data_IF_518397157281
#
_entry.id   IF_518397157281
#
_cell.length_a   1.000
_cell.length_b   1.000
_cell.length_c   1.000
_cell.angle_alpha   90.00
_cell.angle_beta   90.00
_cell.angle_gamma   90.00
#
_symmetry.space_group_name_H-M   'P 1'
#
loop_
_entity.id
_entity.type
_entity.pdbx_description
1 polymer ?
#
# COMPACT_ATOMS: atom_id res chain seq x y z
N UNK A 1 12.35 54.26 -1.15
CA UNK A 1 11.38 55.21 -0.99
C UNK A 1 10.85 55.72 -2.35
N UNK A 2 9.37 55.07 -2.80
CA UNK A 2 9.09 55.01 -3.77
C UNK A 2 7.97 56.80 -4.18
N UNK A 3 8.61 57.17 -4.91
CA UNK A 3 7.78 58.78 -4.38
C UNK A 3 6.31 58.67 -5.32
N UNK A 4 5.78 59.31 -4.56
CA UNK A 4 4.28 59.58 -5.08
C UNK A 4 4.11 60.11 -6.04
N UNK A 5 4.87 61.41 -6.75
CA UNK A 5 5.10 61.52 -7.70
C UNK A 5 4.66 61.17 -8.88
N UNK A 6 4.60 60.10 -9.25
CA UNK A 6 4.89 58.99 -10.32
C UNK A 6 3.27 59.24 -10.78
N UNK A 7 2.33 59.12 -9.40
CA UNK A 7 1.06 59.31 -10.21
C UNK A 7 0.58 60.69 -10.38
N UNK A 8 0.93 61.76 -9.48
CA UNK A 8 0.52 62.72 -10.13
C UNK A 8 1.33 62.90 -11.45
N UNK A 9 1.94 62.88 -12.13
CA UNK A 9 3.04 63.09 -13.32
C UNK A 9 1.94 62.37 -14.28
N UNK A 10 1.72 60.99 -13.93
CA UNK A 10 1.06 60.32 -14.96
C UNK A 10 -0.52 60.99 -15.08
N UNK A 11 -1.24 61.88 -14.16
CA UNK A 11 -2.50 62.51 -14.20
C UNK A 11 -2.50 63.70 -15.13
N UNK A 12 -1.07 64.38 -15.07
CA UNK A 12 -0.93 65.62 -15.88
C UNK A 12 -0.27 65.44 -17.41
N UNK A 13 0.01 64.28 -17.31
CA UNK A 13 0.51 63.74 -18.86
C UNK A 13 -0.83 63.13 -20.04
N UNK A 14 -2.14 62.45 -18.49
CA UNK A 14 -3.30 62.04 -19.61
C UNK A 14 -3.94 62.98 -19.78
N UNK A 15 -3.88 64.38 -18.22
CA UNK A 15 -4.72 65.65 -19.08
C UNK A 15 -3.95 66.91 -20.20
N UNK A 16 -2.90 66.50 -19.97
CA UNK A 16 -2.28 67.20 -21.10
C UNK A 16 -2.37 66.53 -22.64
N UNK A 17 -2.18 65.50 -22.63
CA UNK A 17 -2.57 64.07 -23.55
C UNK A 17 -4.36 64.60 -24.26
N UNK A 18 -5.42 64.66 -23.32
CA UNK A 18 -6.43 65.31 -23.49
C UNK A 18 -6.82 66.32 -23.98
N UNK A 19 -5.73 67.78 -23.31
CA UNK A 19 -6.23 69.19 -24.03
C UNK A 19 -5.29 69.27 -25.21
N UNK A 20 -4.54 68.54 -25.99
CA UNK A 20 -3.77 68.24 -27.19
C UNK A 20 -4.68 67.63 -27.75
N UNK A 21 -5.35 67.08 -27.81
CA UNK A 21 -6.41 65.79 -28.98
C UNK A 21 -7.47 67.19 -28.50
N UNK A 22 -8.32 67.78 -27.82
CA UNK A 22 -9.54 68.60 -28.12
C UNK A 22 -9.44 69.63 -28.40
N UNK A 23 -8.13 70.44 -28.32
CA UNK A 23 -7.72 71.84 -28.38
C UNK A 23 -6.58 72.18 -29.96
N UNK A 24 -6.66 70.75 -30.63
CA UNK A 24 -5.58 70.42 -31.53
C UNK A 24 -6.30 70.14 -33.04
N UNK A 25 -6.29 70.37 -34.08
CA UNK A 25 -6.63 69.81 -35.75
C UNK A 25 -6.64 68.65 -35.32
N UNK A 26 -7.82 68.25 -36.38
CA UNK A 26 -8.25 66.64 -36.54
C UNK A 26 -7.12 66.30 -37.63
N UNK A 27 -5.94 65.86 -36.79
CA UNK A 27 -4.45 65.60 -38.06
C UNK A 27 -3.83 64.30 -37.09
N UNK A 28 -3.70 63.38 -37.76
CA UNK A 28 -2.98 61.76 -37.56
C UNK A 28 -1.70 61.95 -36.65
N UNK A 29 -1.24 63.35 -36.55
CA UNK A 29 -0.27 63.77 -35.67
C UNK A 29 -0.89 64.36 -34.19
N UNK A 30 -1.81 64.77 -34.32
CA UNK A 30 -2.49 64.81 -32.85
C UNK A 30 -2.63 64.13 -32.28
N UNK A 31 -3.70 62.41 -33.12
CA UNK A 31 -3.68 61.14 -32.58
C UNK A 31 -2.56 60.52 -31.99
N UNK A 32 -1.29 60.14 -32.89
CA UNK A 32 -0.03 59.71 -32.54
C UNK A 32 0.69 60.51 -31.28
N UNK A 33 0.45 62.02 -31.15
CA UNK A 33 0.81 62.21 -29.76
C UNK A 33 0.14 62.61 -28.41
N UNK A 34 -1.42 61.90 -28.79
CA UNK A 34 -2.04 61.30 -27.85
C UNK A 34 -2.11 59.87 -27.90
N UNK A 35 -1.70 58.73 -28.28
CA UNK A 35 -1.22 57.76 -28.08
C UNK A 35 -0.10 58.02 -27.11
N UNK A 36 0.84 58.13 -27.40
CA UNK A 36 2.23 58.39 -27.16
C UNK A 36 2.33 59.14 -25.68
N UNK A 37 1.43 59.73 -25.58
CA UNK A 37 1.39 60.50 -23.60
C UNK A 37 0.84 59.90 -23.21
N UNK A 38 -0.78 59.19 -23.53
CA UNK A 38 -1.42 58.41 -23.05
C UNK A 38 -0.48 56.73 -22.69
N UNK A 39 -0.16 56.49 -23.31
CA UNK A 39 1.20 54.85 -23.15
C UNK A 39 2.21 55.30 -22.22
N UNK A 40 2.83 56.48 -22.36
CA UNK A 40 3.46 57.32 -21.19
C UNK A 40 3.00 57.29 -19.75
N UNK A 41 1.64 57.79 -19.68
CA UNK A 41 0.91 58.06 -18.32
C UNK A 41 0.08 56.75 -17.81
N UNK A 42 -0.02 55.87 -19.08
CA UNK A 42 -0.17 54.10 -18.69
C UNK A 42 1.04 53.29 -18.20
N UNK A 43 1.92 53.67 -18.32
CA UNK A 43 3.46 53.00 -17.97
C UNK A 43 3.78 53.66 -16.66
N UNK A 44 3.71 54.91 -16.31
CA UNK A 44 4.02 55.59 -15.24
C UNK A 44 2.72 55.18 -13.97
N UNK A 45 2.11 54.42 -13.98
CA UNK A 45 0.46 54.02 -13.09
C UNK A 45 1.27 52.25 -13.21
N UNK A 46 1.63 51.34 -14.07
CA UNK A 46 2.17 50.36 -14.19
C UNK A 46 3.47 50.08 -13.37
N UNK A 47 3.89 51.06 -13.31
CA UNK A 47 5.12 51.45 -12.17
C UNK A 47 4.59 51.72 -10.58
N UNK A 48 4.06 52.31 -10.87
CA UNK A 48 3.41 52.94 -9.39
C UNK A 48 2.35 51.62 -8.91
N UNK A 49 1.85 50.87 -9.31
CA UNK A 49 0.72 49.88 -9.07
C UNK A 49 1.83 48.58 -8.29
N UNK A 50 3.01 48.68 -9.23
CA UNK A 50 4.05 47.21 -8.68
C UNK A 50 4.53 47.36 -7.54
N UNK A 51 4.61 48.59 -6.77
CA UNK A 51 5.10 49.40 -5.60
C UNK A 51 4.18 49.23 -4.40
N UNK A 52 2.42 49.23 -5.09
CA UNK A 52 1.08 49.17 -4.01
C UNK A 52 1.23 47.51 -4.10
N UNK A 53 1.79 46.80 -4.97
CA UNK A 53 0.81 45.60 -5.32
C UNK A 53 1.95 44.87 -4.07
N UNK A 54 1.45 43.67 -3.28
CA UNK A 54 1.94 42.55 -2.20
C UNK A 54 3.33 42.01 -3.10
N UNK A 55 4.17 41.86 -2.62
CA UNK A 55 5.40 41.41 -3.06
C UNK A 55 4.84 39.71 -3.76
N UNK A 56 4.18 38.90 -3.36
CA UNK A 56 3.85 37.42 -4.00
C UNK A 56 2.96 37.64 -4.97
N UNK A 57 2.06 39.18 -5.54
CA UNK A 57 1.70 39.17 -6.48
C UNK A 57 2.35 39.68 -7.84
N UNK A 58 3.30 41.10 -7.07
CA UNK A 58 4.14 41.57 -7.45
C UNK A 58 5.09 40.37 -8.06
N UNK A 59 5.26 39.38 -8.10
CA UNK A 59 6.27 38.34 -8.93
C UNK A 59 5.57 37.50 -10.03
N UNK A 60 5.99 37.02 -10.92
CA UNK A 60 7.10 37.73 -11.81
C UNK A 60 6.87 39.21 -12.14
N UNK A 61 7.34 40.12 -11.90
CA UNK A 61 7.48 41.58 -12.08
C UNK A 61 7.30 42.19 -13.40
N UNK A 62 7.46 41.56 -14.47
CA UNK A 62 7.65 41.70 -15.90
C UNK A 62 5.96 41.08 -16.45
N UNK A 63 5.61 40.60 -16.41
CA UNK A 63 4.37 39.88 -16.57
C UNK A 63 3.06 40.93 -15.90
N UNK A 64 3.33 41.28 -14.50
CA UNK A 64 2.60 41.88 -13.66
C UNK A 64 1.97 43.39 -14.22
N UNK A 65 3.54 43.71 -14.72
CA UNK A 65 3.42 45.13 -15.29
C UNK A 65 3.01 45.45 -16.86
N UNK A 66 3.05 44.45 -17.51
CA UNK A 66 2.12 44.25 -18.23
C UNK A 66 1.08 44.24 -18.40
N UNK A 67 0.24 43.24 -17.68
CA UNK A 67 -0.96 43.21 -17.38
C UNK A 67 -1.75 45.04 -16.88
N UNK A 68 -1.06 45.37 -15.98
CA UNK A 68 -1.42 46.52 -15.30
C UNK A 68 -1.14 47.70 -16.37
N UNK A 69 -0.43 47.84 -17.12
CA UNK A 69 -0.29 48.58 -18.27
C UNK A 69 -1.23 47.99 -19.59
N UNK A 70 -1.47 47.12 -19.73
CA UNK A 70 -2.58 47.01 -20.54
C UNK A 70 -3.83 46.86 -20.32
N UNK A 71 -4.21 47.04 -18.90
CA UNK A 71 -5.46 47.54 -18.50
C UNK A 71 -5.47 48.69 -18.27
N UNK A 72 -4.84 49.74 -17.91
CA UNK A 72 -4.62 51.00 -18.00
C UNK A 72 -4.94 51.65 -19.66
N UNK A 73 -4.22 50.87 -20.77
CA UNK A 73 -4.08 51.35 -21.74
C UNK A 73 -5.05 51.39 -22.76
N UNK A 74 -6.14 49.80 -22.45
CA UNK A 74 -6.83 49.57 -23.62
C UNK A 74 -8.58 50.85 -23.31
N UNK A 75 -8.55 51.11 -22.28
CA UNK A 75 -9.58 51.94 -22.03
C UNK A 75 -8.61 53.98 -20.88
N UNK A 76 -8.85 54.54 -22.44
CA UNK A 76 -8.59 56.12 -21.64
C UNK A 76 -9.19 56.63 -20.03
N UNK A 77 -8.48 57.03 -19.67
CA UNK A 77 -9.48 56.78 -17.91
C UNK A 77 -9.94 56.07 -16.95
N UNK A 78 -11.17 55.20 -17.79
CA UNK A 78 -11.28 54.51 -16.57
C UNK A 78 -10.96 52.90 -16.30
N UNK A 79 -9.46 53.16 -17.05
CA UNK A 79 -8.41 52.10 -16.90
C UNK A 79 -7.62 52.32 -16.23
N UNK A 80 -7.66 53.33 -15.49
CA UNK A 80 -6.55 54.30 -14.59
C UNK A 80 -7.53 54.08 -13.26
N UNK A 81 -8.59 54.09 -12.97
CA UNK A 81 -9.57 53.38 -12.03
C UNK A 81 -9.85 52.20 -11.78
N UNK A 82 -10.03 51.05 -12.77
CA UNK A 82 -9.74 49.81 -12.86
C UNK A 82 -8.34 49.22 -12.50
N UNK A 83 -7.43 50.34 -12.55
CA UNK A 83 -5.86 49.68 -11.92
C UNK A 83 -5.91 49.98 -10.42
N UNK A 84 -6.35 51.18 -10.10
CA UNK A 84 -6.29 51.55 -8.82
C UNK A 84 -7.67 50.64 -7.72
N UNK A 85 -8.33 50.35 -7.97
CA UNK A 85 -9.71 49.87 -7.55
C UNK A 85 -9.10 48.49 -7.04
N UNK A 86 -8.55 47.54 -8.56
CA UNK A 86 -8.10 46.03 -8.40
C UNK A 86 -6.90 46.32 -7.67
N UNK A 87 -5.92 47.02 -7.33
CA UNK A 87 -5.06 47.09 -6.64
C UNK A 87 -5.17 47.04 -5.04
N UNK A 88 -6.67 48.09 -4.63
CA UNK A 88 -7.30 48.15 -3.16
C UNK A 88 -7.69 46.79 -2.84
N UNK A 89 -8.53 46.04 -3.36
CA UNK A 89 -9.44 45.30 -3.71
C UNK A 89 -8.06 43.70 -3.30
N UNK A 90 -6.91 43.62 -3.98
CA UNK A 90 -6.47 42.70 -3.73
C UNK A 90 -5.49 43.03 -2.60
N UNK A 91 -5.87 43.89 -1.89
CA UNK A 91 -4.51 44.44 -0.66
C UNK A 91 -5.78 44.13 0.95
N UNK A 92 -7.03 44.54 0.37
CA UNK A 92 -8.09 44.13 1.08
C UNK A 92 -8.32 42.37 0.95
N UNK A 93 -7.90 41.85 0.31
CA UNK A 93 -7.77 40.11 0.57
C UNK A 93 -7.10 39.74 1.36
N UNK A 94 -7.86 39.51 3.00
CA UNK A 94 -6.95 38.82 4.09
C UNK A 94 -6.24 37.57 3.38
N UNK A 95 -5.00 37.78 3.65
CA UNK A 95 -4.18 36.75 2.84
C UNK A 95 -4.11 35.08 3.59
N UNK A 96 -5.17 34.50 2.68
CA UNK A 96 -4.85 32.76 3.89
C UNK A 96 -3.28 32.38 3.72
N UNK A 97 -3.31 32.45 4.99
CA UNK A 97 -2.20 31.24 4.90
C UNK A 97 -2.67 30.02 4.07
N UNK A 98 -1.98 29.47 3.32
CA UNK A 98 -1.76 27.95 2.96
C UNK A 98 -1.56 27.39 4.15
N UNK A 99 -2.16 27.13 4.97
CA UNK A 99 -2.09 25.94 6.30
C UNK A 99 -0.87 25.04 5.26
N UNK A 100 -0.07 25.15 6.25
CA UNK A 100 0.92 23.70 5.74
C UNK A 100 1.03 22.03 5.94
N UNK A 101 -0.05 21.77 4.91
CA UNK A 101 -0.09 20.83 4.48
C UNK A 101 0.44 19.14 5.26
N UNK A 102 1.61 19.40 5.65
CA UNK A 102 2.74 18.42 6.19
C UNK A 102 3.73 19.40 7.85
N UNK A 103 3.02 19.06 9.08
CA UNK A 103 3.72 19.28 9.95
C UNK A 103 5.39 18.30 9.90
N UNK A 104 6.35 19.10 10.09
CA UNK A 104 7.64 18.15 10.41
C UNK A 104 7.36 17.47 11.46
N UNK A 105 6.99 16.69 11.87
CA UNK A 105 6.98 15.83 13.23
C UNK A 105 7.81 15.19 13.84
N UNK A 106 8.83 16.10 14.62
CA UNK A 106 9.94 15.63 15.23
C UNK A 106 10.11 13.62 15.38
N UNK A 107 10.88 13.19 14.81
CA UNK A 107 11.04 11.85 14.97
C UNK A 107 11.17 11.51 16.79
N UNK A 108 10.26 10.07 16.97
CA UNK A 108 10.38 10.06 18.35
C UNK A 108 12.08 9.81 18.44
N UNK A 109 12.29 9.89 20.05
CA UNK A 109 13.75 9.14 20.20
C UNK A 109 13.56 7.71 20.52
N UNK A 110 14.06 6.87 19.11
CA UNK A 110 14.30 5.42 19.43
C UNK A 110 14.68 5.04 20.59
N UNK A 111 13.82 4.17 22.02
CA UNK A 111 14.24 3.94 23.11
C UNK A 111 15.06 2.32 22.81
N UNK A 112 16.41 2.62 23.17
CA UNK A 112 17.58 1.97 22.62
C UNK A 112 17.07 -0.03 23.53
N UNK A 113 16.22 0.73 24.78
CA UNK A 113 15.56 -0.51 25.37
C UNK A 113 14.37 -1.11 25.12
N UNK A 114 13.28 -0.68 23.89
CA UNK A 114 12.40 -0.85 23.71
C UNK A 114 12.78 -2.30 23.34
N UNK A 115 12.10 -3.64 23.80
CA UNK A 115 12.27 -4.89 23.66
C UNK A 115 11.69 -5.22 21.91
N UNK A 116 12.17 -4.88 20.85
CA UNK A 116 11.39 -5.22 19.86
C UNK A 116 10.61 -6.07 19.84
N UNK A 117 9.19 -5.90 19.75
CA UNK A 117 8.19 -6.99 19.23
C UNK A 117 8.64 -7.87 18.03
N UNK A 118 9.05 -9.25 18.26
CA UNK A 118 9.44 -10.45 17.21
C UNK A 118 8.70 -10.50 15.96
N UNK A 119 7.69 -9.20 15.82
CA UNK A 119 7.15 -8.73 14.14
C UNK A 119 8.29 -7.76 13.40
N UNK A 120 8.80 -7.04 14.09
CA UNK A 120 9.66 -6.29 13.20
C UNK A 120 10.83 -6.51 12.45
N UNK A 121 11.09 -7.59 12.56
CA UNK A 121 12.50 -8.15 11.92
C UNK A 121 11.66 -8.73 10.77
N UNK A 122 10.50 -9.22 10.94
CA UNK A 122 9.94 -10.24 9.34
C UNK A 122 9.91 -8.79 8.25
N UNK A 123 9.19 -7.85 8.80
CA UNK A 123 8.35 -7.08 7.31
C UNK A 123 9.63 -5.95 7.08
N UNK A 124 11.04 -6.55 8.01
CA UNK A 124 12.44 -5.28 7.75
C UNK A 124 12.85 -6.39 6.77
N UNK A 125 12.78 -7.39 7.06
CA UNK A 125 13.92 -8.71 6.01
C UNK A 125 13.62 -8.33 4.76
N UNK A 126 12.05 -8.62 4.86
CA UNK A 126 11.62 -8.70 3.27
C UNK A 126 11.90 -7.29 2.14
N UNK A 127 12.00 -6.10 3.05
CA UNK A 127 11.82 -5.00 2.11
C UNK A 127 13.61 -4.88 2.18
N UNK A 128 14.29 -5.07 2.94
CA UNK A 128 15.78 -5.18 2.75
C UNK A 128 16.22 -6.19 1.86
N UNK A 129 15.84 -7.52 1.63
CA UNK A 129 16.19 -8.92 0.52
C UNK A 129 16.01 -8.23 -0.75
N UNK A 130 14.54 -6.85 -0.76
CA UNK A 130 14.05 -6.73 -2.13
C UNK A 130 14.60 -5.90 -2.36
N UNK A 131 15.34 -5.04 -1.79
CA UNK A 131 16.54 -3.67 -1.84
C UNK A 131 17.56 -4.40 -2.81
N UNK A 132 17.49 -3.96 -4.13
CA UNK A 132 18.49 -4.31 -5.44
C UNK A 132 19.69 -3.26 -4.75
N UNK A 133 19.35 -2.13 -4.20
CA UNK A 133 20.75 -0.91 -4.18
C UNK A 133 21.58 -1.61 -2.94
N UNK A 134 20.85 -2.06 -2.12
CA UNK A 134 21.52 -2.52 -0.61
C UNK A 134 22.84 -3.77 -0.98
N UNK A 135 23.97 -3.50 -0.50
CA UNK A 135 25.67 -4.32 -0.74
C UNK A 135 25.01 -5.72 -0.97
N UNK A 136 25.16 -6.32 -2.01
CA UNK A 136 24.92 -7.89 -2.22
C UNK A 136 25.64 -8.70 -0.85
N UNK A 137 26.65 -8.20 -0.49
CA UNK A 137 26.97 -9.23 0.43
C UNK A 137 26.43 -8.86 1.78
N UNK A 138 25.60 -7.58 2.59
CA UNK A 138 24.65 -7.72 3.75
C UNK A 138 23.48 -8.55 3.24
N UNK A 139 22.76 -8.35 2.10
CA UNK A 139 21.53 -9.14 1.45
C UNK A 139 21.85 -10.67 1.65
N UNK A 140 23.46 -11.19 0.97
CA UNK A 140 23.66 -12.90 1.31
C UNK A 140 23.70 -13.25 2.77
N UNK A 141 24.52 -12.68 3.56
CA UNK A 141 23.95 -12.78 4.97
C UNK A 141 22.63 -12.78 5.62
N UNK A 142 22.05 -11.54 5.34
CA UNK A 142 20.65 -11.83 5.73
C UNK A 142 19.99 -13.06 5.01
N UNK A 143 20.49 -13.57 3.34
CA UNK A 143 19.48 -14.92 3.32
C UNK A 143 20.34 -16.36 4.19
N UNK A 144 21.36 -16.23 4.70
CA UNK A 144 21.83 -17.26 5.21
C UNK A 144 21.27 -16.98 6.72
N UNK A 145 20.76 -16.34 7.06
CA UNK A 145 20.08 -16.10 8.53
C UNK A 145 18.61 -16.56 8.52
N UNK A 146 18.20 -16.88 7.08
CA UNK A 146 16.39 -17.28 6.79
C UNK A 146 16.83 -18.75 7.09
N UNK A 147 18.63 -19.39 7.07
CA UNK A 147 18.18 -21.22 6.97
C UNK A 147 17.54 -21.36 8.36
N UNK A 148 17.86 -21.02 9.43
CA UNK A 148 17.61 -21.22 10.34
C UNK A 148 15.73 -21.02 11.04
N UNK A 149 15.24 -20.00 9.99
CA UNK A 149 13.74 -19.86 10.17
C UNK A 149 12.85 -20.84 9.33
N UNK A 150 11.77 -20.66 10.19
CA UNK A 150 10.56 -22.44 9.79
C UNK A 150 10.40 -21.79 7.88
N UNK A 151 10.17 -22.37 7.53
CA UNK A 151 10.39 -22.83 5.70
C UNK A 151 9.06 -21.98 5.40
N UNK A 152 8.01 -21.98 6.48
CA UNK A 152 6.55 -21.21 6.35
C UNK A 152 6.93 -19.84 5.96
N UNK A 153 8.03 -18.78 6.88
CA UNK A 153 8.52 -17.84 6.81
C UNK A 153 9.62 -17.46 5.53
N UNK A 154 10.12 -18.52 5.66
CA UNK A 154 11.48 -18.41 4.55
C UNK A 154 11.60 -18.81 3.54
N UNK A 155 10.60 -19.77 2.72
CA UNK A 155 10.36 -20.64 1.42
C UNK A 155 9.88 -19.06 0.50
N UNK A 156 9.00 -18.49 1.12
CA UNK A 156 8.54 -17.36 -0.23
C UNK A 156 9.62 -16.30 0.33
N UNK A 157 10.34 -15.68 1.32
CA UNK A 157 11.36 -14.81 0.63
C UNK A 157 12.12 -15.32 0.03
N UNK A 158 12.77 -16.66 0.14
CA UNK A 158 13.56 -17.54 -0.57
C UNK A 158 13.06 -17.76 -2.34
N UNK A 159 12.05 -17.33 -2.72
CA UNK A 159 11.72 -17.34 -4.08
C UNK A 159 11.56 -15.90 -4.39
N UNK A 160 10.82 -14.84 -3.55
CA UNK A 160 10.81 -13.52 -4.02
C UNK A 160 12.26 -13.04 -4.92
N UNK A 161 13.83 -13.39 -4.09
CA UNK A 161 15.15 -13.49 -4.45
C UNK A 161 15.17 -13.89 -5.72
N UNK A 162 14.69 -15.29 -6.22
CA UNK A 162 15.34 -16.22 -7.23
C UNK A 162 14.63 -15.16 -8.34
N UNK A 163 14.46 -14.11 -8.62
CA UNK A 163 14.62 -13.38 -9.73
C UNK A 163 15.43 -11.99 -9.97
N UNK A 164 16.15 -11.59 -8.62
CA UNK A 164 17.16 -11.39 -8.18
C UNK A 164 18.34 -10.52 -9.07
N UNK A 165 18.83 -9.08 -9.78
CA UNK A 165 19.87 -9.19 -10.57
C UNK A 165 21.14 -9.88 -10.06
N UNK A 166 21.77 -10.21 -8.80
CA UNK A 166 22.78 -10.87 -8.33
C UNK A 166 22.31 -12.26 -8.58
N UNK A 167 23.71 -13.09 -9.24
CA UNK A 167 23.99 -14.46 -9.67
C UNK A 167 24.14 -14.89 -8.01
N UNK A 168 24.87 -14.52 -7.54
CA UNK A 168 25.27 -15.15 -6.13
C UNK A 168 23.70 -15.38 -4.80
N UNK A 169 23.05 -14.36 -5.03
CA UNK A 169 21.87 -13.98 -4.24
C UNK A 169 21.08 -15.35 -4.87
N UNK A 170 20.43 -15.36 -6.32
CA UNK A 170 19.21 -16.48 -7.01
C UNK A 170 19.87 -18.22 -6.78
N UNK A 171 21.21 -18.28 -6.66
CA UNK A 171 21.79 -19.52 -6.74
C UNK A 171 21.97 -19.78 -5.13
N UNK A 172 21.99 -19.18 -4.05
CA UNK A 172 21.93 -19.20 -2.67
C UNK A 172 20.39 -19.76 -2.46
N UNK A 173 19.65 -18.72 -3.01
CA UNK A 173 18.12 -19.12 -2.70
C UNK A 173 17.89 -19.78 -2.98
N UNK A 174 17.98 -20.47 -4.38
CA UNK A 174 18.07 -21.96 -4.93
C UNK A 174 18.23 -22.99 -3.96
N UNK A 175 19.44 -22.95 -4.22
CA UNK A 175 20.10 -24.29 -3.66
C UNK A 175 19.46 -24.13 -2.13
N UNK A 176 18.88 -23.15 -1.06
CA UNK A 176 18.39 -23.48 -0.11
C UNK A 176 16.87 -24.03 0.17
N UNK A 177 16.20 -23.19 -0.77
CA UNK A 177 15.23 -24.19 -1.40
C UNK A 177 14.70 -25.81 -1.95
N UNK A 178 16.09 -25.79 -2.77
CA UNK A 178 16.14 -27.11 -2.90
C UNK A 178 16.42 -28.23 -1.86
N UNK A 179 17.42 -27.67 -1.53
CA UNK A 179 17.74 -28.47 0.35
C UNK A 179 16.32 -29.29 1.20
N UNK A 180 15.54 -27.62 1.28
CA UNK A 180 14.44 -28.06 2.21
C UNK A 180 13.54 -29.08 1.68
N UNK A 181 13.26 -29.02 0.39
CA UNK A 181 12.29 -30.09 -0.76
C UNK A 181 13.25 -31.31 -0.46
N UNK A 182 14.48 -31.14 -0.76
CA UNK A 182 15.24 -32.65 -0.69
C UNK A 182 14.84 -33.17 0.76
N UNK A 183 15.29 -32.44 2.00
CA UNK A 183 14.99 -32.85 3.15
C UNK A 183 13.44 -33.53 3.35
N UNK A 184 12.19 -32.89 2.72
CA UNK A 184 10.68 -33.38 3.06
C UNK A 184 10.93 -34.54 2.16
N UNK A 185 11.19 -34.33 0.79
CA UNK A 185 11.32 -35.40 -0.21
C UNK A 185 11.74 -37.02 0.63
N UNK A 186 12.60 -36.56 1.18
CA UNK A 186 13.33 -37.81 1.91
C UNK A 186 12.92 -38.21 2.88
N UNK A 187 12.07 -37.86 3.82
CA UNK A 187 11.67 -38.23 4.43
C UNK A 187 9.96 -38.77 4.26
N UNK A 188 9.43 -38.22 3.40
CA UNK A 188 8.57 -38.51 2.82
C UNK A 188 8.80 -40.22 2.42
N UNK A 189 9.93 -40.48 1.83
CA UNK A 189 10.09 -41.55 1.18
C UNK A 189 10.29 -42.93 2.08
N UNK A 190 10.89 -42.19 3.01
CA UNK A 190 11.38 -43.45 4.05
C UNK A 190 10.08 -43.56 5.06
N UNK A 191 8.81 -42.56 4.89
CA UNK A 191 7.63 -42.85 5.59
C UNK A 191 6.93 -44.09 4.79
N UNK A 192 6.77 -43.25 3.64
CA UNK A 192 6.35 -44.34 2.53
C UNK A 192 6.69 -45.92 2.55
N UNK A 193 8.23 -45.88 2.49
CA UNK A 193 8.56 -47.45 3.35
C UNK A 193 8.37 -48.02 3.92
N UNK A 194 8.73 -46.89 5.43
CA UNK A 194 7.55 -47.64 7.08
C UNK A 194 5.99 -48.11 6.81
N UNK A 195 5.44 -47.45 6.05
CA UNK A 195 4.14 -47.60 5.84
C UNK A 195 3.68 -48.73 5.10
N UNK A 196 4.67 -49.13 3.65
CA UNK A 196 4.66 -50.10 3.30
C UNK A 196 4.92 -51.98 3.90
N UNK A 197 5.94 -51.51 5.01
CA UNK A 197 6.57 -52.58 5.70
C UNK A 197 5.60 -52.74 6.94
N UNK A 198 5.10 -52.02 7.30
CA UNK A 198 3.49 -52.17 8.23
C UNK A 198 2.78 -52.94 7.80
N UNK A 199 2.40 -52.66 6.40
CA UNK A 199 1.56 -53.27 5.77
C UNK A 199 1.65 -54.40 5.48
N UNK A 200 2.63 -55.07 5.15
CA UNK A 200 3.47 -56.74 4.51
C UNK A 200 2.88 -57.38 5.93
N UNK A 201 3.56 -56.57 6.86
CA UNK A 201 4.14 -57.41 8.37
C UNK A 201 2.61 -57.48 9.29
N UNK A 202 1.32 -56.67 8.36
CA UNK A 202 0.36 -56.83 9.07
C UNK A 202 0.27 -56.20 10.52
N UNK A 203 1.18 -55.01 10.55
CA UNK A 203 1.20 -54.22 11.78
C UNK A 203 0.49 -52.85 11.73
N UNK A 204 -1.36 -53.22 12.38
CA UNK A 204 -2.19 -52.09 11.59
C UNK A 204 -1.92 -51.04 12.67
N UNK A 205 -1.04 -50.88 13.86
CA UNK A 205 -0.89 -49.63 14.31
C UNK A 205 0.24 -48.90 13.87
N UNK A 206 1.49 -49.63 13.39
CA UNK A 206 2.81 -48.90 12.85
C UNK A 206 1.78 -48.42 11.25
N UNK A 207 1.21 -48.69 10.85
CA UNK A 207 0.77 -49.02 9.22
C UNK A 207 -0.42 -47.05 9.94
N UNK A 208 -0.77 -47.61 10.57
CA UNK A 208 -1.72 -46.27 11.12
C UNK A 208 -1.01 -44.81 11.82
N UNK A 209 -0.44 -45.10 12.10
CA UNK A 209 1.02 -44.23 12.12
C UNK A 209 2.03 -43.44 11.37
N UNK A 210 2.22 -44.40 10.43
CA UNK A 210 3.09 -43.65 9.63
C UNK A 210 2.53 -43.26 8.18
N UNK A 211 0.59 -43.71 8.38
CA UNK A 211 -0.41 -42.61 7.46
C UNK A 211 -0.35 -41.68 7.64
N UNK A 212 -0.74 -41.28 9.16
CA UNK A 212 -0.85 -39.86 9.59
C UNK A 212 0.54 -38.97 9.99
N UNK A 213 1.57 -40.24 9.45
CA UNK A 213 2.97 -38.91 9.45
C UNK A 213 3.11 -38.50 8.13
N UNK A 214 2.86 -39.71 7.10
CA UNK A 214 2.87 -39.17 5.72
C UNK A 214 1.71 -38.03 5.27
N UNK A 215 0.46 -37.98 5.75
CA UNK A 215 -0.55 -36.42 5.95
C UNK A 215 0.20 -35.75 6.16
N UNK A 216 0.73 -35.72 7.47
CA UNK A 216 1.58 -34.46 7.86
C UNK A 216 3.02 -33.95 6.99
N UNK A 217 3.46 -35.15 6.38
CA UNK A 217 4.64 -34.64 5.68
C UNK A 217 4.36 -33.93 4.20
N UNK A 218 3.13 -34.46 3.81
CA UNK A 218 2.50 -33.74 2.12
C UNK A 218 2.02 -32.65 2.54
N UNK A 219 1.59 -32.21 3.29
CA UNK A 219 0.75 -31.23 4.55
C UNK A 219 2.42 -29.99 4.48
N UNK A 220 3.06 -30.52 4.95
CA UNK A 220 4.39 -29.58 5.39
C UNK A 220 5.10 -29.37 4.00
N UNK A 221 4.91 -29.84 2.99
CA UNK A 221 5.38 -29.38 1.65
C UNK A 221 4.64 -28.12 1.00
N UNK A 222 2.68 -28.51 1.06
CA UNK A 222 2.31 -27.33 0.89
C UNK A 222 2.28 -25.66 1.81
N UNK A 223 2.56 -26.24 3.18
CA UNK A 223 2.41 -25.36 4.17
C UNK A 223 3.73 -24.16 4.32
N UNK A 224 4.39 -25.04 3.62
CA UNK A 224 6.22 -24.29 3.20
C UNK A 224 6.45 -23.61 1.86
N UNK A 225 5.11 -23.75 1.32
CA UNK A 225 4.78 -23.77 -0.23
C UNK A 225 6.26 -24.55 -1.22
N UNK A 226 6.74 -25.38 -0.65
CA UNK A 226 7.97 -26.04 -1.31
C UNK A 226 7.50 -26.55 -2.67
N UNK A 227 6.07 -26.65 -2.65
CA UNK A 227 5.64 -26.83 -3.59
C UNK A 227 4.46 -25.94 -4.34
N UNK A 228 4.29 -26.33 -6.07
CA UNK A 228 3.56 -25.33 -6.78
C UNK A 228 2.79 -26.37 -7.99
N UNK A 229 1.82 -25.23 -8.54
CA UNK A 229 1.13 -25.80 -9.47
C UNK A 229 0.67 -26.93 -9.65
N UNK A 230 1.04 -28.14 -10.50
CA UNK A 230 0.23 -29.42 -10.12
C UNK A 230 1.09 -30.03 -9.36
N UNK A 231 2.51 -29.97 -8.39
CA UNK A 231 3.25 -30.92 -7.69
C UNK A 231 2.21 -30.67 -6.30
N UNK A 232 1.58 -29.30 -5.71
CA UNK A 232 0.81 -28.65 -4.75
C UNK A 232 -0.20 -29.81 -4.78
N UNK A 233 -1.15 -29.48 -6.47
CA UNK A 233 -2.26 -30.27 -5.99
C UNK A 233 -2.06 -31.70 -5.57
N UNK A 234 -1.35 -32.56 -6.25
CA UNK A 234 -0.70 -33.56 -6.07
C UNK A 234 -0.23 -34.13 -4.32
N UNK A 235 0.18 -33.16 -3.79
CA UNK A 235 0.96 -32.94 -2.45
C UNK A 235 -0.37 -32.84 -1.45
N UNK A 236 -1.61 -31.90 -1.85
CA UNK A 236 -2.83 -31.75 -1.57
C UNK A 236 -3.73 -33.06 -1.26
N UNK A 237 -4.11 -33.93 -2.63
CA UNK A 237 -4.21 -35.32 -2.53
C UNK A 237 -3.71 -36.20 -2.12
N UNK A 238 -2.39 -36.23 -2.07
CA UNK A 238 -1.92 -37.57 -0.94
C UNK A 238 -2.07 -37.36 0.54
N UNK A 239 -1.69 -36.00 0.81
CA UNK A 239 -2.08 -36.07 2.22
C UNK A 239 -3.67 -35.68 2.61
N UNK A 240 -4.61 -35.51 1.56
CA UNK A 240 -5.76 -35.75 1.87
C UNK A 240 -6.20 -38.02 2.29
N UNK A 241 -5.61 -37.89 1.16
CA UNK A 241 -6.02 -39.55 1.04
C UNK A 241 -5.01 -40.27 2.20
N UNK A 242 -3.88 -39.89 3.01
CA UNK A 242 -3.61 -40.46 4.15
C UNK A 242 -4.00 -39.94 5.41
N UNK A 243 -4.49 -38.72 5.07
CA UNK A 243 -5.57 -37.70 6.50
C UNK A 243 -7.07 -38.58 6.36
N UNK A 244 -7.26 -39.55 5.52
CA UNK A 244 -8.73 -40.20 5.49
C UNK A 244 -8.13 -41.60 6.09
N UNK A 245 -7.01 -42.16 5.76
CA UNK A 245 -6.88 -43.33 6.23
C UNK A 245 -6.76 -43.27 8.13
N UNK A 246 -6.40 -42.07 8.16
CA UNK A 246 -6.34 -42.24 9.30
C UNK A 246 -7.43 -41.86 10.26
N UNK A 247 -8.71 -41.28 9.71
CA UNK A 247 -9.69 -41.05 10.14
C UNK A 247 -10.31 -41.79 10.34
N UNK A 248 -10.33 -43.16 9.41
CA UNK A 248 -10.98 -44.03 9.03
C UNK A 248 -10.58 -45.07 10.55
N UNK A 249 -9.60 -44.74 11.10
CA UNK A 249 -9.08 -45.82 12.80
C UNK A 249 -9.42 -44.70 13.74
N UNK A 250 -9.34 -43.65 13.30
CA UNK A 250 -9.82 -42.44 14.55
C UNK A 250 -10.46 -41.41 14.10
N UNK A 251 -11.67 -41.85 14.27
CA UNK A 251 -13.01 -40.75 13.58
C UNK A 251 -13.31 -39.98 14.21
N UNK A 252 -13.34 -40.18 15.69
CA UNK A 252 -13.47 -38.87 16.76
C UNK A 252 -12.39 -37.90 16.88
N UNK A 253 -11.28 -37.89 16.60
CA UNK A 253 -9.81 -37.19 16.27
C UNK A 253 -10.22 -35.52 15.91
N UNK A 254 -10.76 -34.76 16.49
CA UNK A 254 -10.75 -33.40 16.07
C UNK A 254 -9.87 -32.82 15.43
N UNK A 255 -8.13 -33.10 15.04
CA UNK A 255 -7.30 -32.28 14.76
C UNK A 255 -7.12 -32.84 13.52
N UNK A 256 -7.80 -34.15 13.32
CA UNK A 256 -7.94 -34.61 11.67
C UNK A 256 -8.69 -34.19 10.86
N UNK A 257 -9.63 -33.95 11.65
CA UNK A 257 -10.96 -33.31 10.97
C UNK A 257 -10.62 -32.05 10.58
N UNK A 258 -10.16 -31.15 11.24
CA UNK A 258 -9.20 -29.48 11.06
C UNK A 258 -8.50 -29.91 10.05
N UNK A 259 -7.97 -30.74 10.11
CA UNK A 259 -7.16 -30.98 8.72
C UNK A 259 -7.68 -31.64 7.52
N UNK A 260 -8.44 -32.46 7.92
CA UNK A 260 -9.40 -32.96 6.85
C UNK A 260 -10.05 -31.42 5.62
N UNK A 261 -10.18 -30.53 6.80
CA UNK A 261 -11.31 -29.52 5.90
C UNK A 261 -10.60 -28.55 5.33
N UNK A 262 -9.46 -28.27 5.67
CA UNK A 262 -8.05 -27.68 5.31
C UNK A 262 -8.05 -27.95 4.05
N UNK A 263 -7.97 -29.56 3.65
CA UNK A 263 -7.25 -30.17 2.71
C UNK A 263 -8.25 -29.92 1.64
N UNK A 264 -9.41 -30.23 1.90
CA UNK A 264 -10.28 -29.94 1.28
C UNK A 264 -10.50 -28.85 0.25
N UNK A 265 -10.47 -27.49 1.54
CA UNK A 265 -10.68 -26.57 1.38
C UNK A 265 -9.81 -25.96 0.08
N UNK A 266 -8.58 -26.55 0.53
CA UNK A 266 -7.04 -26.32 -1.02
C UNK A 266 -7.02 -26.98 -1.61
N UNK A 267 -8.08 -27.59 -1.86
CA UNK A 267 -8.63 -28.65 -3.06
C UNK A 267 -9.35 -27.89 -4.21
N UNK A 268 -10.60 -26.62 -3.06
CA UNK A 268 -11.72 -26.22 -3.70
C UNK A 268 -12.70 -27.12 -3.59
N UNK A 269 -12.89 -27.81 -2.64
CA UNK A 269 -14.17 -28.54 -2.18
C UNK A 269 -14.71 -28.17 -0.88
N UNK A 270 -15.45 -26.72 -0.60
CA UNK A 270 -15.43 -26.31 0.21
C UNK A 270 -16.77 -26.60 0.89
N UNK A 271 -18.34 -27.07 0.12
CA UNK A 271 -18.94 -28.16 1.02
C UNK A 271 -18.38 -29.16 1.81
N UNK A 272 -17.58 -29.83 1.66
CA UNK A 272 -17.14 -31.12 2.06
C UNK A 272 -16.43 -30.04 3.04
N UNK A 273 -15.24 -29.68 2.66
CA UNK A 273 -14.36 -28.57 3.90
C UNK A 273 -15.52 -28.33 5.42
N UNK A 274 -16.84 -28.11 4.80
CA UNK A 274 -17.55 -27.09 5.99
C UNK A 274 -18.12 -28.21 6.76
N UNK A 275 -18.48 -29.28 6.26
CA UNK A 275 -19.00 -30.86 6.47
C UNK A 275 -17.29 -31.21 7.70
N UNK A 276 -15.94 -30.99 7.42
CA UNK A 276 -15.43 -31.26 8.20
C UNK A 276 -14.99 -30.62 9.10
N UNK A 277 -14.68 -29.69 9.03
CA UNK A 277 -15.06 -28.56 10.14
C UNK A 277 -16.01 -28.56 11.17
N UNK A 278 -17.15 -28.77 10.51
CA UNK A 278 -18.13 -28.89 11.58
C UNK A 278 -18.23 -30.15 12.74
N UNK A 279 -17.57 -31.72 12.31
CA UNK A 279 -17.43 -32.80 13.00
C UNK A 279 -15.90 -32.09 14.09
N UNK A 280 -15.37 -31.54 13.49
CA UNK A 280 -14.32 -31.37 14.39
C UNK A 280 -14.35 -30.08 15.39
N UNK A 281 -15.65 -28.98 15.01
CA UNK A 281 -16.05 -27.92 16.31
C UNK A 281 -17.30 -28.98 17.24
N UNK A 282 -18.10 -29.75 16.86
CA UNK A 282 -18.57 -31.16 17.38
C UNK A 282 -18.00 -32.02 18.10
N UNK A 283 -16.75 -32.42 17.78
CA UNK A 283 -15.23 -33.02 18.80
C UNK A 283 -15.07 -32.07 19.55
N UNK A 284 -15.18 -30.76 19.95
CA UNK A 284 -14.32 -30.17 21.38
C UNK A 284 -13.43 -28.98 20.58
N UNK A 285 -13.24 -28.74 18.93
CA UNK A 285 -12.11 -27.98 18.49
C UNK A 285 -12.40 -26.38 19.39
N UNK A 286 -11.63 -25.58 19.61
CA UNK A 286 -11.81 -24.28 20.11
C UNK A 286 -12.19 -23.37 19.02
N UNK A 287 -13.33 -22.41 19.02
CA UNK A 287 -14.02 -21.74 18.38
C UNK A 287 -13.07 -20.57 17.75
N UNK A 288 -12.01 -20.12 18.66
CA UNK A 288 -10.65 -19.15 17.61
C UNK A 288 -10.07 -20.01 16.89
N UNK A 289 -10.21 -21.10 16.89
CA UNK A 289 -9.55 -22.68 15.66
C UNK A 289 -10.72 -22.56 14.55
N UNK A 290 -11.58 -23.05 14.92
CA UNK A 290 -12.45 -23.35 13.90
C UNK A 290 -13.56 -22.10 12.91
N UNK A 291 -14.03 -21.50 13.84
CA UNK A 291 -14.72 -20.41 12.93
C UNK A 291 -14.31 -19.64 12.07
N UNK A 292 -13.14 -19.23 12.24
CA UNK A 292 -12.35 -18.95 10.88
C UNK A 292 -12.42 -19.53 9.72
N UNK A 293 -12.19 -20.80 9.70
CA UNK A 293 -12.41 -21.67 8.75
C UNK A 293 -13.49 -21.82 8.17
N UNK A 294 -15.08 -22.39 9.03
CA UNK A 294 -16.40 -22.03 8.70
C UNK A 294 -16.47 -20.75 8.57
N UNK A 295 -16.31 -20.16 8.78
CA UNK A 295 -16.60 -18.37 8.26
C UNK A 295 -16.12 -18.22 6.35
N UNK A 296 -14.68 -18.78 6.46
CA UNK A 296 -14.15 -19.14 4.86
C UNK A 296 -14.65 -19.96 3.77
N UNK A 297 -15.38 -20.58 4.49
CA UNK A 297 -16.01 -21.92 3.79
C UNK A 297 -17.63 -21.26 3.56
N UNK A 298 -17.99 -20.55 4.27
CA UNK A 298 -19.42 -19.79 3.76
C UNK A 298 -19.34 -18.83 3.06
N UNK A 299 -18.11 -18.44 3.11
CA UNK A 299 -17.59 -16.98 2.43
C UNK A 299 -17.92 -17.62 0.90
N UNK A 300 -16.66 -18.83 0.81
CA UNK A 300 -16.86 -19.57 -0.66
C UNK A 300 -17.78 -19.90 -1.22
N UNK A 301 -19.38 -20.46 -0.57
CA UNK A 301 -20.64 -20.88 -0.91
C UNK A 301 -21.07 -19.98 -1.03
N UNK A 302 -20.80 -18.89 -1.09
CA UNK A 302 -21.81 -17.40 -1.37
C UNK A 302 -22.80 -17.04 -0.17
N UNK A 303 -22.73 -17.60 1.28
CA UNK A 303 -23.84 -17.83 2.11
C UNK A 303 -22.81 -16.46 3.14
N UNK A 304 -23.00 -15.22 2.96
CA UNK A 304 -22.41 -14.19 3.42
C UNK A 304 -23.63 -13.69 4.78
N UNK A 305 -24.89 -14.18 4.84
CA UNK A 305 -25.29 -13.97 6.15
C UNK A 305 -24.84 -15.38 7.08
N UNK A 306 -24.50 -16.43 6.93
CA UNK A 306 -23.51 -17.45 7.83
C UNK A 306 -21.92 -16.81 7.99
N UNK A 307 -21.72 -16.28 7.33
CA UNK A 307 -20.15 -15.60 7.15
C UNK A 307 -20.56 -14.38 8.40
N UNK A 308 -21.52 -13.83 8.66
CA UNK A 308 -21.87 -12.38 9.46
C UNK A 308 -22.16 -13.11 10.72
N UNK A 309 -22.74 -14.36 10.82
CA UNK A 309 -23.48 -15.14 12.13
C UNK A 309 -22.17 -15.22 12.82
N UNK A 310 -20.86 -15.90 11.85
CA UNK A 310 -19.94 -16.66 12.06
C UNK A 310 -18.96 -15.14 13.01
N UNK A 311 -19.02 -14.87 12.11
CA UNK A 311 -17.86 -13.30 12.47
C UNK A 311 -18.09 -12.24 14.15
N UNK A 312 -19.52 -12.30 14.27
CA UNK A 312 -20.38 -11.91 15.63
C UNK A 312 -20.03 -13.30 16.74
N UNK A 313 -20.09 -14.34 16.38
CA UNK A 313 -19.78 -15.88 17.23
C UNK A 313 -18.23 -15.11 17.92
N UNK A 314 -17.34 -15.08 17.09
CA UNK A 314 -16.27 -14.64 17.30
C UNK A 314 -15.93 -13.05 17.93
N UNK A 315 -17.00 -12.41 17.88
CA UNK A 315 -17.02 -11.18 19.01
C UNK A 315 -15.44 -10.16 19.07
N UNK A 316 -15.31 -9.34 20.06
CA UNK A 316 -14.18 -8.94 20.12
C UNK A 316 -12.76 -9.64 21.17
N UNK A 317 -12.70 -11.05 20.39
CA UNK A 317 -11.23 -11.62 20.28
C UNK A 317 -10.45 -11.30 20.62
N UNK A 318 -9.82 -10.61 22.00
CA UNK A 318 -8.17 -10.26 21.81
C UNK A 318 -7.38 -10.88 21.22
N UNK A 319 -6.97 -12.25 21.10
CA UNK A 319 -6.43 -13.40 20.86
C UNK A 319 -6.29 -13.76 19.31
N UNK A 320 -7.10 -12.59 18.61
CA UNK A 320 -6.59 -12.41 17.07
C UNK A 320 -6.81 -11.23 16.34
N UNK A 321 -5.61 -10.65 16.78
CA UNK A 321 -5.64 -9.44 16.13
C UNK A 321 -5.07 -9.22 14.87
N UNK A 322 -5.12 -10.14 13.93
CA UNK A 322 -4.78 -10.04 12.58
C UNK A 322 -6.20 -10.43 12.19
N UNK A 323 -7.08 -10.86 12.79
CA UNK A 323 -8.56 -11.11 11.99
C UNK A 323 -9.54 -9.90 12.64
N UNK A 324 -9.03 -9.34 13.48
CA UNK A 324 -9.82 -7.93 13.83
C UNK A 324 -10.28 -7.12 12.82
N UNK A 325 -9.78 -6.34 11.64
CA UNK A 325 -10.39 -5.81 10.43
C UNK A 325 -11.34 -6.52 10.02
N UNK A 326 -11.36 -7.89 9.49
CA UNK A 326 -12.41 -8.44 8.69
C UNK A 326 -13.63 -9.16 10.20
N UNK A 327 -13.16 -9.28 11.27
CA UNK A 327 -14.30 -9.26 12.35
C UNK A 327 -14.90 -7.81 12.25
N UNK A 328 -14.68 -7.07 12.38
CA UNK A 328 -15.00 -5.46 12.16
C UNK A 328 -15.72 -5.13 11.32
N UNK A 329 -15.28 -5.99 9.82
CA UNK A 329 -16.44 -5.72 8.70
C UNK A 329 -17.53 -6.25 8.75
N UNK A 330 -17.59 -7.63 8.79
CA UNK A 330 -18.62 -9.04 9.08
C UNK A 330 -20.03 -8.81 9.89
N UNK A 331 -19.17 -8.05 10.74
CA UNK A 331 -19.95 -7.89 12.24
C UNK A 331 -21.00 -6.10 12.56
N UNK A 332 -20.58 -5.32 11.69
CA UNK A 332 -21.22 -4.22 11.28
C UNK A 332 -22.72 -4.43 10.29
N UNK A 333 -23.51 -3.91 11.01
CA UNK A 333 -25.02 -4.19 10.69
C UNK A 333 -25.15 -4.00 9.45
#
# INVERSE_FOLDING_TARGET
>A
MFQTKFGLYALTLEAAAWAGLLLGSDSDRALLLYLGAHGAACALVALAALALLPPRLATPRLPALLLVFGVAFAVPLLGFLAAVAGILFLQALAPHARGEIFSAVALPKIDVHQRSGTGFRQAGMRAFLANARAPVANRLRALVALQNISGRVASPLLRDVLTDPSEDIRLLAYGMLDNKEKLLNGAIHRESQRLQAAADGADDAEHADAAKKLADLYWELVYQELVQGDLRTHALQQSLAYTDLSLARAPDDAALHLRHGRLLQSLGRPAEAGAAYDRARALGMPKSRIVPYLAEVAYDLGDYTGVRALMRELGDWQSLPRLKPVIGYWSRT
#
